data_IF_063402267123
#
_entry.id   IF_063402267123
#
_cell.length_a   1.000
_cell.length_b   1.000
_cell.length_c   1.000
_cell.angle_alpha   90.00
_cell.angle_beta   90.00
_cell.angle_gamma   90.00
#
_symmetry.space_group_name_H-M   'P 1'
#
loop_
_entity.id
_entity.type
_entity.pdbx_description
1 polymer ?
#
# COMPACT_ATOMS: atom_id res chain seq x y z
N UNK A 1 -2.05 -4.68 -13.55
CA UNK A 1 -2.41 -4.82 -12.27
C UNK A 1 -2.57 -3.77 -11.46
N UNK A 2 -3.39 -3.98 -9.82
CA UNK A 2 -3.85 -2.81 -9.30
C UNK A 2 -3.42 -1.04 -9.39
N UNK A 3 -1.94 -0.94 -9.36
CA UNK A 3 -1.38 0.29 -9.75
C UNK A 3 -1.65 1.11 -11.07
N UNK A 4 -1.69 0.03 -12.26
CA UNK A 4 -2.52 0.41 -13.31
C UNK A 4 -3.95 0.86 -13.38
N UNK A 5 -4.86 0.12 -12.84
CA UNK A 5 -6.09 0.56 -12.95
C UNK A 5 -6.14 1.89 -11.99
N UNK A 6 -5.60 1.78 -10.89
CA UNK A 6 -5.32 3.17 -10.21
C UNK A 6 -5.12 4.43 -11.05
N UNK A 7 -3.89 4.44 -12.12
CA UNK A 7 -3.36 5.52 -12.65
C UNK A 7 -4.46 5.63 -13.92
N UNK A 8 -5.55 4.70 -14.39
CA UNK A 8 -6.74 4.45 -15.32
C UNK A 8 -7.65 5.68 -14.73
N UNK A 9 -7.95 6.00 -13.41
CA UNK A 9 -8.83 6.20 -12.81
C UNK A 9 -9.78 5.71 -12.07
N UNK A 10 -8.78 4.36 -11.83
CA UNK A 10 -10.37 4.01 -10.92
C UNK A 10 -10.08 3.63 -9.35
N UNK A 11 -10.75 3.45 -8.51
CA UNK A 11 -10.68 3.78 -7.46
C UNK A 11 -10.31 1.86 -6.54
N UNK A 12 -9.04 1.74 -6.40
CA UNK A 12 -8.66 0.43 -6.15
C UNK A 12 -7.92 0.35 -4.60
N UNK A 13 -9.03 -0.89 -4.11
CA UNK A 13 -8.72 -1.20 -2.65
C UNK A 13 -7.62 -2.65 -2.71
N UNK A 14 -6.61 -2.85 -2.09
CA UNK A 14 -6.12 -3.50 -1.65
C UNK A 14 -5.67 -4.25 -0.29
N UNK A 15 -5.24 -5.34 0.00
CA UNK A 15 -4.37 -5.45 1.17
C UNK A 15 -3.30 -6.14 1.12
N UNK A 16 -2.41 -5.95 2.30
CA UNK A 16 -0.93 -5.90 2.42
C UNK A 16 -0.79 -6.86 4.11
N UNK A 17 -0.20 -7.38 3.95
CA UNK A 17 0.28 -8.23 5.66
C UNK A 17 1.52 -7.08 6.04
N UNK A 18 1.54 -5.77 6.49
CA UNK A 18 2.76 -5.17 6.92
C UNK A 18 1.65 -4.44 8.09
N UNK A 19 2.72 -3.80 9.34
CA UNK A 19 2.17 -3.58 10.61
C UNK A 19 1.97 -2.30 10.30
N UNK A 20 3.01 -1.11 9.40
CA UNK A 20 3.08 0.83 9.74
C UNK A 20 2.68 0.54 8.01
N UNK A 21 2.50 2.10 7.71
CA UNK A 21 2.24 2.32 6.60
C UNK A 21 3.44 2.89 5.82
N UNK A 22 4.50 2.74 6.85
CA UNK A 22 5.99 2.83 6.09
C UNK A 22 6.14 1.58 5.20
N UNK A 23 6.15 0.71 6.23
CA UNK A 23 6.47 -1.09 5.78
C UNK A 23 5.61 -1.29 4.25
N UNK A 24 4.48 -0.91 4.51
CA UNK A 24 3.29 -0.90 3.17
C UNK A 24 4.03 -0.67 2.03
N UNK A 25 4.46 0.56 2.03
CA UNK A 25 5.05 1.31 0.55
C UNK A 25 6.38 0.70 0.37
N UNK A 26 7.45 0.28 1.50
CA UNK A 26 8.27 -0.23 0.85
C UNK A 26 8.34 -1.93 0.57
N UNK A 27 7.34 -2.76 0.85
CA UNK A 27 7.20 -4.12 0.38
C UNK A 27 6.30 -3.42 -0.84
N UNK A 28 5.46 -2.67 -1.17
CA UNK A 28 5.09 -2.54 -2.76
C UNK A 28 6.45 -2.56 -3.64
N UNK A 29 7.25 -1.50 -3.12
CA UNK A 29 8.44 -0.87 -3.96
C UNK A 29 9.36 -2.02 -4.62
N UNK A 30 10.02 -3.49 -3.17
CA UNK A 30 10.31 -3.99 -3.32
C UNK A 30 9.87 -5.35 -3.94
N UNK A 31 8.60 -5.41 -4.86
CA UNK A 31 8.31 -6.17 -5.74
C UNK A 31 8.55 -5.72 -7.05
N UNK A 32 9.12 -4.80 -7.14
CA UNK A 32 9.79 -4.46 -8.72
C UNK A 32 11.32 -4.35 -8.41
N UNK A 33 11.54 -5.28 -9.72
CA UNK A 33 13.66 -5.23 -9.87
C UNK A 33 14.03 -3.83 -9.81
N UNK A 34 15.25 -3.67 -9.55
CA UNK A 34 16.17 -2.72 -9.05
C UNK A 34 15.89 -1.22 -10.17
N UNK A 35 16.05 -2.23 -11.52
CA UNK A 35 16.04 -1.63 -12.73
C UNK A 35 14.60 -0.29 -12.72
N UNK A 36 13.46 -1.39 -12.29
CA UNK A 36 12.02 -1.14 -12.42
C UNK A 36 11.75 0.44 -10.55
N UNK A 37 12.33 -0.37 -10.01
CA UNK A 37 11.89 0.62 -8.55
C UNK A 37 11.98 2.06 -8.64
N UNK A 38 12.43 2.70 -9.40
CA UNK A 38 12.47 4.34 -9.41
C UNK A 38 11.47 4.55 -10.09
N UNK A 39 10.63 4.26 -11.34
CA UNK A 39 9.52 4.18 -11.98
C UNK A 39 8.69 3.80 -11.25
N UNK A 40 8.10 2.72 -10.16
CA UNK A 40 7.67 2.25 -9.59
C UNK A 40 6.78 3.17 -8.19
N UNK A 41 8.22 3.90 -8.02
CA UNK A 41 8.39 4.84 -6.89
C UNK A 41 7.13 5.81 -7.05
N UNK A 42 7.60 6.38 -8.43
CA UNK A 42 6.83 7.83 -8.97
C UNK A 42 5.47 8.04 -9.05
N UNK A 43 5.31 6.14 -9.86
CA UNK A 43 3.97 5.97 -10.12
C UNK A 43 3.15 5.67 -9.31
N UNK A 44 3.85 5.30 -7.80
CA UNK A 44 2.84 5.21 -6.93
C UNK A 44 2.47 6.20 -6.06
N UNK A 45 3.70 7.53 -5.88
CA UNK A 45 3.38 8.39 -5.40
C UNK A 45 2.33 9.38 -6.34
N UNK A 46 2.20 9.11 -7.37
CA UNK A 46 1.23 10.02 -8.01
C UNK A 46 -0.63 9.14 -8.21
N UNK A 47 -0.31 8.10 -7.95
CA UNK A 47 -1.75 7.61 -7.39
C UNK A 47 -2.23 6.37 -5.87
N UNK A 48 -1.10 7.08 -5.23
CA UNK A 48 -1.12 6.27 -3.79
C UNK A 48 -2.82 7.36 -2.81
N UNK A 49 -3.42 7.21 -2.17
CA UNK A 49 -4.61 7.67 -1.81
C UNK A 49 -4.08 7.93 -0.33
N UNK A 50 -4.47 6.49 -0.09
CA UNK A 50 -3.90 6.35 1.55
C UNK A 50 -3.40 4.92 2.09
N UNK A 51 -2.68 4.74 2.85
CA UNK A 51 -2.24 3.38 3.65
C UNK A 51 -3.23 3.20 5.12
N UNK A 52 -3.61 2.10 5.34
CA UNK A 52 -4.38 1.84 6.57
C UNK A 52 -3.56 0.73 7.09
N UNK A 53 -3.19 1.12 8.31
CA UNK A 53 -2.63 0.06 9.32
C UNK A 53 -3.37 -0.53 10.16
N UNK A 54 -4.12 -1.58 9.93
CA UNK A 54 -5.07 -1.61 11.54
C UNK A 54 -4.74 -2.97 12.67
N UNK A 55 -4.69 -2.78 13.63
CA UNK A 55 -4.44 -3.62 15.00
C UNK A 55 -5.80 -3.85 15.70
N UNK A 56 -6.16 -5.13 15.82
CA UNK A 56 -6.73 -5.20 16.74
C UNK A 56 -6.61 -5.14 18.18
N UNK A 57 -7.53 -4.02 19.44
CA UNK A 57 -6.89 -4.60 20.62
C UNK A 57 -8.38 -4.88 21.45
N UNK A 58 -7.51 -5.19 22.42
CA UNK A 58 -9.33 -5.77 23.62
C UNK A 58 -9.86 -4.48 23.63
N UNK A 59 -11.56 -5.10 23.37
CA UNK A 59 -11.99 -4.32 23.54
C UNK A 59 -12.60 -3.25 25.20
N UNK A 60 -12.39 -1.90 25.97
CA UNK A 60 -12.30 -1.37 26.88
C UNK A 60 -13.46 -1.87 27.65
N UNK A 61 -13.62 -2.81 28.82
CA UNK A 61 -14.31 -3.65 29.91
C UNK A 61 -14.40 -4.96 29.10
N UNK A 62 -13.95 -5.74 28.14
CA UNK A 62 -13.71 -6.96 27.85
C UNK A 62 -15.18 -7.30 27.77
N UNK A 63 -15.35 -8.39 26.91
CA UNK A 63 -16.81 -9.12 26.70
C UNK A 63 -17.54 -9.66 27.90
#
# INVERSE_FOLDING_TARGET
TAMLAAETGHLVLTTLHTKEATETVQRILATFPDDGRNGARVQLAACLRAVVSQRLIPRAGGA
#
